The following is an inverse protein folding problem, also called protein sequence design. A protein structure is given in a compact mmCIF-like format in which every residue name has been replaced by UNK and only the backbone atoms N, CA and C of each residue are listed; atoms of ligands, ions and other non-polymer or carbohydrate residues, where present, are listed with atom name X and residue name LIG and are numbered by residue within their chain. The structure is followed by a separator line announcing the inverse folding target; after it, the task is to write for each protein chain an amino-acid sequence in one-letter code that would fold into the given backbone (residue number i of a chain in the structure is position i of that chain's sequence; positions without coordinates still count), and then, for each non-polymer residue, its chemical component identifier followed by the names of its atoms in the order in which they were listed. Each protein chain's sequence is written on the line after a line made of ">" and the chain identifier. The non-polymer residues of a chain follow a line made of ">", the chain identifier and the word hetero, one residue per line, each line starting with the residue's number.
data_IF_989202774679
#
_entry.id   IF_989202774679
#
_cell.length_a   1.000
_cell.length_b   1.000
_cell.length_c   1.000
_cell.angle_alpha   90.00
_cell.angle_beta   90.00
_cell.angle_gamma   90.00
#
_symmetry.space_group_name_H-M   'P 1'
#
loop_
_entity.id
_entity.type
_entity.pdbx_description
1 polymer ?
#
# COMPACT_ATOMS: atom_id res chain seq x y z
N UNK A 1 12.55 -2.25 -5.69
CA UNK A 1 12.32 -2.09 -4.54
C UNK A 1 10.57 -2.46 -4.56
N UNK A 2 9.63 -3.17 -3.34
CA UNK A 2 8.72 -3.73 -3.62
C UNK A 2 7.66 -2.60 -2.31
N UNK A 3 6.57 -3.11 -2.87
CA UNK A 3 5.20 -2.04 -2.22
C UNK A 3 6.02 -2.71 -0.53
N UNK A 4 5.96 -4.03 -0.44
CA UNK A 4 6.18 -4.73 0.96
C UNK A 4 7.16 -3.99 1.53
N UNK A 5 8.35 -3.85 1.00
CA UNK A 5 9.92 -2.95 1.66
C UNK A 5 9.07 -2.00 1.59
N UNK A 6 8.41 -1.21 1.18
CA UNK A 6 8.03 0.54 1.51
C UNK A 6 7.37 0.07 2.85
N UNK A 7 6.84 -0.18 3.58
CA UNK A 7 5.88 -0.69 4.33
C UNK A 7 6.59 -1.00 5.79
N UNK A 8 7.84 -1.33 5.61
CA UNK A 8 8.74 -1.65 6.54
C UNK A 8 9.16 -0.52 7.70
N UNK A 9 8.96 -0.63 8.72
CA UNK A 9 8.84 0.30 10.08
C UNK A 9 7.43 0.91 10.02
N UNK A 10 6.53 0.65 9.20
CA UNK A 10 5.20 1.08 9.42
C UNK A 10 4.15 0.62 10.26
N UNK A 11 3.21 0.50 10.93
CA UNK A 11 2.15 -0.21 11.22
C UNK A 11 0.53 -0.28 10.36
N UNK A 12 1.11 -1.09 8.86
CA UNK A 12 0.34 -1.49 7.94
C UNK A 12 -0.02 -3.20 8.27
N UNK A 13 -1.19 -3.25 8.01
CA UNK A 13 -1.25 -4.58 7.77
C UNK A 13 -2.69 -4.80 6.27
N UNK A 14 -2.29 -5.44 6.32
CA UNK A 14 -3.27 -6.01 4.38
C UNK A 14 -2.53 -6.78 3.46
N UNK A 15 -2.98 -6.38 2.13
CA UNK A 15 -2.24 -7.33 1.25
C UNK A 15 -1.93 -6.23 -0.06
N UNK A 16 -1.32 -6.52 -0.74
CA UNK A 16 -0.81 -6.04 -2.27
C UNK A 16 -1.08 -7.05 -3.38
N UNK A 17 -1.74 -6.46 -4.38
CA UNK A 17 -2.20 -7.63 -5.19
C UNK A 17 -1.80 -6.60 -6.91
N UNK A 18 -0.95 -7.49 -7.61
CA UNK A 18 -1.57 -7.20 -9.08
C UNK A 18 -2.72 -7.07 -9.70
N UNK A 19 -3.22 -6.15 -10.77
CA UNK A 19 -4.35 -6.46 -11.29
C UNK A 19 -3.92 -7.25 -13.03
N UNK A 20 -4.97 -7.65 -13.25
CA UNK A 20 -4.80 -7.78 -14.73
C UNK A 20 -4.85 -6.79 -16.15
N UNK A 21 -4.75 -5.38 -15.57
CA UNK A 21 -4.51 -4.12 -16.14
C UNK A 21 -3.02 -3.53 -16.13
N UNK A 22 -2.52 -4.41 -15.23
CA UNK A 22 -0.94 -3.43 -14.83
C UNK A 22 -1.20 -2.72 -14.01
N UNK A 23 -2.47 -2.54 -13.63
CA UNK A 23 -2.61 -1.69 -12.07
C UNK A 23 -1.58 -2.30 -10.45
N UNK A 24 -1.63 -1.93 -9.90
CA UNK A 24 -1.45 -2.37 -8.52
C UNK A 24 -2.62 -2.01 -7.25
N UNK A 25 -3.32 -3.19 -7.11
CA UNK A 25 -4.42 -2.72 -5.86
C UNK A 25 -3.73 -2.95 -4.57
N UNK A 26 -3.77 -1.71 -3.41
CA UNK A 26 -3.47 -2.04 -1.87
C UNK A 26 -4.59 -2.04 -1.06
N UNK A 27 -4.76 -3.15 -0.16
CA UNK A 27 -5.93 -3.12 0.25
C UNK A 27 -4.80 -3.24 2.01
N UNK A 28 -5.16 -1.69 2.39
CA UNK A 28 -4.15 -1.63 3.69
C UNK A 28 -5.09 -1.48 4.79
N UNK A 29 -4.92 -1.38 5.79
CA UNK A 29 -5.65 -0.84 7.86
C UNK A 29 -4.18 -0.66 8.25
N UNK A 30 -4.78 0.99 8.22
CA UNK A 30 -3.65 1.56 9.27
C UNK A 30 -3.39 2.87 9.75
N UNK A 31 -2.78 3.56 10.49
CA UNK A 31 -3.17 4.87 10.72
C UNK A 31 -3.25 5.78 9.44
N UNK A 32 -3.86 6.78 9.91
CA UNK A 32 -3.81 7.90 8.22
C UNK A 32 -2.64 8.67 8.28
N UNK A 33 -1.63 8.57 9.35
CA UNK A 33 -0.21 8.60 9.00
C UNK A 33 0.34 7.85 8.53
N UNK A 34 0.74 6.76 8.82
CA UNK A 34 1.08 5.74 8.66
C UNK A 34 0.60 5.50 6.91
N UNK A 35 -0.59 5.43 6.59
CA UNK A 35 -1.05 5.00 5.30
C UNK A 35 -0.27 6.06 4.20
N UNK A 36 -0.59 7.30 4.98
CA UNK A 36 0.17 8.85 3.95
C UNK A 36 1.55 8.75 3.94
N UNK A 37 2.45 7.95 4.93
CA UNK A 37 3.80 7.91 4.58
C UNK A 37 3.77 6.42 3.74
N UNK A 38 3.39 5.27 4.09
CA UNK A 38 3.36 4.64 2.82
C UNK A 38 3.42 4.75 0.76
N UNK A 39 2.03 5.98 1.40
CA UNK A 39 1.68 6.68 0.06
C UNK A 39 3.02 7.29 -0.63
N UNK A 40 3.46 7.92 0.23
CA UNK A 40 4.75 8.70 -0.04
C UNK A 40 5.67 8.02 -0.42
N UNK A 41 6.13 6.50 0.57
CA UNK A 41 7.36 6.32 0.33
C UNK A 41 6.98 5.76 -1.85
N UNK A 42 6.21 4.89 -1.71
CA UNK A 42 5.56 4.25 -3.11
C UNK A 42 6.01 5.24 -4.01
N UNK A 43 5.24 6.60 -3.91
CA UNK A 43 5.67 7.54 -5.14
C UNK A 43 6.70 7.69 -5.74
N UNK A 44 7.66 8.24 -4.50
CA UNK A 44 9.31 8.11 -4.49
C UNK A 44 10.10 7.27 -5.33
N UNK A 45 9.78 6.16 -4.14
CA UNK A 45 10.69 4.91 -4.90
C UNK A 45 10.65 4.16 -6.89
N UNK A 46 9.13 4.62 -6.83
CA UNK A 46 8.35 4.33 -8.29
C UNK A 46 8.43 5.23 -8.95
N UNK A 47 8.96 6.68 -8.16
CA UNK A 47 8.70 8.01 -9.02
C UNK A 47 9.19 7.71 -10.70
N UNK A 48 8.04 8.00 -12.06
CA UNK A 48 8.56 7.75 -13.39
C UNK A 48 7.35 6.62 -13.95
N UNK A 49 7.20 5.23 -12.75
CA UNK A 49 6.29 4.24 -13.04
C UNK A 49 5.04 3.69 -12.98
N UNK A 50 4.67 5.03 -12.23
CA UNK A 50 3.14 5.48 -11.67
C UNK A 50 2.74 6.56 -12.56
N UNK A 51 1.27 6.25 -13.44
CA UNK A 51 0.74 7.38 -14.15
C UNK A 51 0.00 8.11 -13.44
N UNK A 52 -0.77 7.16 -12.36
CA UNK A 52 -1.76 8.15 -11.08
C UNK A 52 -2.06 6.79 -9.82
N UNK A 53 -2.10 7.66 -8.88
CA UNK A 53 -2.53 7.21 -7.48
C UNK A 53 -3.91 7.48 -7.18
N UNK A 54 -4.92 6.97 -6.89
CA UNK A 54 -6.09 6.66 -6.29
C UNK A 54 -6.13 6.25 -5.09
N UNK A 55 -6.99 6.76 -3.80
CA UNK A 55 -6.52 6.63 -2.89
C UNK A 55 -7.77 6.67 -2.05
N UNK A 56 -8.73 5.04 -1.27
CA UNK A 56 -9.64 5.84 -1.10
C UNK A 56 -9.63 5.37 0.64
N UNK A 57 -10.57 6.12 1.87
CA UNK A 57 -10.31 6.03 3.36
C UNK A 57 -11.58 5.56 3.19
N UNK A 58 -11.78 4.23 3.95
CA UNK A 58 -12.68 3.13 4.72
C UNK A 58 -12.47 3.02 6.45
N UNK A 59 -13.64 2.96 6.63
CA UNK A 59 -13.66 2.11 8.22
C UNK A 59 -12.55 1.09 8.29
N UNK A 60 -11.83 1.12 9.56
CA UNK A 60 -10.97 0.40 9.87
C UNK A 60 -11.57 -0.97 9.83
N UNK A 61 -10.59 -2.22 8.93
CA UNK A 61 -11.57 -3.62 9.52
C UNK A 61 -10.60 -4.26 10.98
N UNK A 62 -9.72 -3.58 11.63
CA UNK A 62 -9.07 -3.78 12.65
C UNK A 62 -8.18 -5.17 12.29
N UNK A 63 -7.47 -4.99 11.04
CA UNK A 63 -6.52 -6.21 10.38
C UNK A 63 -5.23 -6.24 11.63
N UNK A 64 -4.91 -7.54 11.66
CA UNK A 64 -3.61 -7.77 12.77
C UNK A 64 -2.90 -8.48 12.47
N UNK A 65 -3.15 -8.80 10.67
CA UNK A 65 -2.41 -9.71 9.91
C UNK A 65 -1.08 -8.50 8.97
N UNK A 66 0.17 -9.07 9.24
CA UNK A 66 1.07 -8.04 8.45
C UNK A 66 0.84 -7.49 6.93
N UNK A 67 1.98 -6.92 6.41
CA UNK A 67 1.26 -6.62 5.13
C UNK A 67 1.99 -7.51 4.10
N UNK A 68 1.22 -8.09 3.37
CA UNK A 68 1.60 -9.25 2.22
C UNK A 68 1.34 -8.86 1.17
N UNK A 69 2.13 -9.68 -0.13
CA UNK A 69 1.67 -9.45 -1.82
C UNK A 69 0.60 -11.06 -1.50
N UNK A 70 -0.69 -11.03 -1.99
CA UNK A 70 -1.37 -11.60 -2.41
C UNK A 70 -1.59 -11.74 -4.19
N UNK A 71 -0.92 -13.35 -4.18
CA UNK A 71 -1.17 -13.89 -5.52
C UNK A 71 -2.28 -13.87 -6.28
#
# INVERSE_FOLDING_TARGET
>A
MTCVTEASGLNVHGHVSNQSDGSVLMDVDASTADGKELVRRIQIARAGYIDDTHVESRDSLNRKAGFKIKS
#
